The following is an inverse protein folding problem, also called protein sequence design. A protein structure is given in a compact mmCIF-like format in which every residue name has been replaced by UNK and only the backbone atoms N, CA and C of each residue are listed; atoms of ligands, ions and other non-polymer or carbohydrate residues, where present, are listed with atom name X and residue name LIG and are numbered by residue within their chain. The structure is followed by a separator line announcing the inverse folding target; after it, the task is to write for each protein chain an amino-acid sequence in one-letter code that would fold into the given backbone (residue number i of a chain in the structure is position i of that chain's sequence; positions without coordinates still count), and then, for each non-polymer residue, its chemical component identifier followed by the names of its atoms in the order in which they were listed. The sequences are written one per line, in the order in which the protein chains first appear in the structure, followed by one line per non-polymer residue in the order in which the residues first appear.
data_IF_400541967049
#
_entry.id   IF_400541967049
#
_cell.length_a   1.000
_cell.length_b   1.000
_cell.length_c   1.000
_cell.angle_alpha   90.00
_cell.angle_beta   90.00
_cell.angle_gamma   90.00
#
_symmetry.space_group_name_H-M   'P 1'
#
loop_
_entity.id
_entity.type
_entity.pdbx_description
1 polymer ?
#
# COMPACT_ATOMS: atom_id res chain seq x y z
N UNK A 1 -30.85 -82.84 16.53
CA UNK A 1 -29.44 -82.56 16.28
C UNK A 1 -28.39 -81.16 15.41
N UNK A 2 -29.04 -79.99 15.81
CA UNK A 2 -28.64 -78.75 15.18
C UNK A 2 -27.43 -78.04 16.05
N UNK A 3 -26.18 -78.20 15.32
CA UNK A 3 -25.15 -77.93 15.53
C UNK A 3 -24.68 -76.61 16.31
N UNK A 4 -23.77 -76.64 17.33
CA UNK A 4 -23.24 -75.31 17.95
C UNK A 4 -21.95 -74.62 17.40
N UNK A 5 -22.97 -74.37 15.86
CA UNK A 5 -22.05 -73.36 14.79
C UNK A 5 -22.15 -71.90 15.27
N UNK A 6 -23.46 -71.72 16.03
CA UNK A 6 -24.07 -69.98 16.31
C UNK A 6 -23.32 -69.22 17.26
N UNK A 7 -22.40 -69.67 18.63
CA UNK A 7 -22.18 -69.53 18.91
C UNK A 7 -21.08 -68.94 18.78
N UNK A 8 -20.31 -69.85 18.09
CA UNK A 8 -18.57 -69.64 17.51
C UNK A 8 -18.38 -68.08 16.37
N UNK A 9 -19.55 -68.12 15.75
CA UNK A 9 -19.32 -66.27 15.08
C UNK A 9 -19.97 -65.38 15.75
N UNK A 10 -20.41 -65.13 16.93
CA UNK A 10 -21.04 -64.20 17.47
C UNK A 10 -19.38 -63.53 18.87
N UNK A 11 -19.04 -64.73 18.57
CA UNK A 11 -17.47 -64.23 19.78
C UNK A 11 -16.17 -63.40 18.70
N UNK A 12 -16.06 -64.22 17.56
CA UNK A 12 -15.34 -63.78 16.86
C UNK A 12 -15.69 -62.58 16.16
N UNK A 13 -16.80 -61.72 16.22
CA UNK A 13 -17.48 -60.23 15.80
C UNK A 13 -17.59 -59.03 16.49
N UNK A 14 -17.29 -60.01 18.26
CA UNK A 14 -16.90 -58.74 18.94
C UNK A 14 -15.37 -58.51 18.81
N UNK A 15 -14.43 -59.47 18.29
CA UNK A 15 -12.71 -59.24 18.93
C UNK A 15 -12.20 -58.73 17.66
N UNK A 16 -13.45 -57.89 16.92
CA UNK A 16 -12.88 -57.27 15.33
C UNK A 16 -13.28 -55.86 15.75
N UNK A 17 -14.57 -55.29 16.77
CA UNK A 17 -14.72 -54.23 17.01
C UNK A 17 -14.03 -53.46 18.17
N UNK A 18 -12.46 -53.41 17.71
CA UNK A 18 -11.36 -53.08 18.64
C UNK A 18 -11.44 -51.55 17.95
N UNK A 19 -11.94 -50.75 19.07
CA UNK A 19 -12.89 -49.37 18.47
C UNK A 19 -11.19 -48.43 19.45
N UNK A 20 -10.82 -48.42 17.74
CA UNK A 20 -9.66 -47.35 17.96
C UNK A 20 -9.83 -46.11 18.51
N UNK A 21 -10.14 -45.67 19.46
CA UNK A 21 -10.29 -44.35 20.25
C UNK A 21 -8.93 -43.69 20.36
N UNK A 22 -8.33 -43.14 19.30
CA UNK A 22 -7.70 -41.92 19.25
C UNK A 22 -7.69 -40.89 20.26
N UNK A 23 -7.57 -40.95 20.90
CA UNK A 23 -7.46 -39.88 21.64
C UNK A 23 -6.85 -38.57 21.24
N UNK A 24 -7.34 -38.20 20.03
CA UNK A 24 -6.77 -36.92 19.75
C UNK A 24 -6.34 -35.26 20.88
N UNK A 25 -4.98 -36.29 21.20
CA UNK A 25 -4.46 -35.28 22.68
C UNK A 25 -4.23 -33.68 21.78
N UNK A 26 -5.14 -33.37 22.54
CA UNK A 26 -5.48 -31.74 22.27
C UNK A 26 -4.25 -31.22 21.90
N UNK A 27 -3.89 -30.02 21.34
CA UNK A 27 -2.58 -29.43 20.61
C UNK A 27 -2.30 -28.80 21.87
N UNK A 28 -1.40 -28.74 22.48
CA UNK A 28 -0.36 -27.93 23.76
C UNK A 28 -0.70 -26.67 23.38
N UNK A 29 -1.00 -25.75 24.40
CA UNK A 29 -1.54 -24.29 24.61
C UNK A 29 -0.12 -24.08 22.90
N UNK A 30 -0.53 -22.34 22.91
CA UNK A 30 0.21 -21.69 22.23
C UNK A 30 1.21 -20.94 23.49
N UNK A 31 2.55 -21.13 23.37
CA UNK A 31 3.63 -19.99 24.22
C UNK A 31 2.88 -18.98 24.59
N UNK A 32 3.42 -18.44 25.57
CA UNK A 32 3.05 -16.92 25.84
C UNK A 32 3.89 -15.98 25.00
N UNK A 33 3.33 -14.94 24.44
CA UNK A 33 4.08 -14.02 23.53
C UNK A 33 4.62 -12.56 24.67
N UNK A 34 5.81 -12.69 24.10
CA UNK A 34 6.83 -11.33 24.73
C UNK A 34 6.64 -10.28 24.05
N UNK A 35 5.89 -8.67 24.70
CA UNK A 35 5.72 -7.46 24.35
C UNK A 35 7.11 -6.66 24.64
N UNK A 36 8.31 -7.57 25.19
CA UNK A 36 9.26 -6.50 25.28
C UNK A 36 9.80 -6.44 26.79
N UNK A 37 11.01 -6.62 27.08
CA UNK A 37 11.78 -6.24 28.35
C UNK A 37 13.30 -5.66 28.15
N UNK A 38 13.49 -5.42 28.97
CA UNK A 38 15.02 -3.84 29.02
C UNK A 38 15.93 -5.32 28.73
N UNK A 39 15.54 -6.48 28.87
CA UNK A 39 16.90 -7.17 28.87
C UNK A 39 16.82 -8.43 26.89
N UNK A 40 15.95 -7.57 26.33
CA UNK A 40 15.96 -8.07 25.10
C UNK A 40 17.34 -6.78 24.05
N UNK A 41 17.62 -8.11 22.83
CA UNK A 41 18.89 -6.78 22.61
C UNK A 41 18.10 -5.87 21.63
N UNK A 42 17.01 -5.69 21.20
CA UNK A 42 16.30 -4.79 20.44
C UNK A 42 14.90 -4.14 21.11
N UNK A 43 14.62 -3.01 21.07
CA UNK A 43 14.26 -2.59 22.27
C UNK A 43 12.62 -1.99 20.93
N UNK A 44 11.41 -2.65 21.10
CA UNK A 44 10.35 -1.56 20.15
C UNK A 44 10.13 -0.50 20.43
N UNK A 45 9.86 0.83 19.45
CA UNK A 45 9.00 1.82 20.33
C UNK A 45 8.29 1.38 20.58
N UNK A 46 8.04 2.43 22.16
CA UNK A 46 6.52 2.72 23.11
C UNK A 46 5.42 4.03 22.59
N UNK A 47 4.00 3.46 22.62
CA UNK A 47 3.19 4.71 22.52
C UNK A 47 2.29 3.99 23.58
N UNK A 48 1.34 4.98 24.44
CA UNK A 48 0.33 4.58 25.15
C UNK A 48 -1.27 4.74 24.74
N UNK A 49 -0.94 5.77 23.77
CA UNK A 49 -2.20 5.93 22.90
C UNK A 49 -2.22 5.96 21.63
N UNK A 50 -1.92 5.86 20.51
CA UNK A 50 -1.48 6.04 19.41
C UNK A 50 -0.51 5.75 18.33
N UNK A 51 -0.06 5.31 17.18
CA UNK A 51 1.36 4.87 16.52
C UNK A 51 1.13 4.74 15.25
N UNK A 52 1.94 5.35 14.99
CA UNK A 52 2.19 4.92 13.10
C UNK A 52 3.43 4.89 12.61
N UNK A 53 3.42 3.64 12.08
CA UNK A 53 5.23 2.94 11.26
C UNK A 53 4.94 3.32 10.20
N UNK A 54 6.42 3.96 9.18
CA UNK A 54 6.07 3.78 7.36
C UNK A 54 7.50 4.02 7.09
N UNK A 55 7.71 3.89 5.94
CA UNK A 55 9.31 4.06 5.66
C UNK A 55 10.10 5.14 5.82
N UNK A 56 8.63 6.28 5.74
CA UNK A 56 9.06 7.58 5.72
C UNK A 56 9.03 8.62 6.97
N UNK A 57 10.01 8.87 7.46
CA UNK A 57 9.84 9.81 8.92
C UNK A 57 9.18 11.39 8.72
N UNK A 58 8.73 11.85 7.63
CA UNK A 58 8.07 13.18 7.65
C UNK A 58 6.21 11.80 7.63
N UNK A 59 6.25 11.12 6.60
CA UNK A 59 4.84 10.59 6.45
C UNK A 59 4.27 10.27 7.94
N UNK A 60 5.60 9.43 8.45
CA UNK A 60 5.33 9.22 9.72
C UNK A 60 4.74 10.12 10.99
N UNK A 61 5.17 11.42 10.84
CA UNK A 61 4.72 12.27 11.80
C UNK A 61 3.32 13.11 11.24
N UNK A 62 3.53 13.11 9.83
CA UNK A 62 2.33 13.52 9.78
C UNK A 62 0.82 12.84 9.95
N UNK A 63 1.18 11.18 10.15
CA UNK A 63 0.21 10.10 10.60
C UNK A 63 0.08 10.53 12.25
N UNK A 64 1.39 10.79 12.66
CA UNK A 64 1.03 10.96 14.20
C UNK A 64 -0.18 12.49 14.40
N UNK A 65 0.34 13.42 13.63
CA UNK A 65 -0.04 14.92 14.32
C UNK A 65 -1.53 14.87 13.61
N UNK A 66 -1.95 13.81 12.77
CA UNK A 66 -3.24 13.71 12.64
C UNK A 66 -4.32 12.52 13.86
N UNK A 67 -3.38 11.89 14.19
CA UNK A 67 -4.24 11.18 15.47
C UNK A 67 -3.91 12.18 16.58
N UNK A 68 -3.15 12.66 16.65
CA UNK A 68 -3.01 13.97 17.63
C UNK A 68 -4.02 15.19 17.84
N UNK A 69 -4.69 15.10 16.43
CA UNK A 69 -6.22 16.13 16.01
C UNK A 69 -7.26 15.53 16.15
N UNK A 70 -7.50 13.93 16.83
CA UNK A 70 -8.30 13.33 17.12
C UNK A 70 -9.01 12.55 16.06
N UNK A 71 -8.13 12.23 14.54
CA UNK A 71 -8.30 11.70 13.50
C UNK A 71 -8.32 10.33 13.87
N UNK A 72 -8.89 9.05 13.38
CA UNK A 72 -8.80 7.56 13.62
C UNK A 72 -7.37 7.14 12.02
N UNK A 73 -7.96 6.26 13.01
CA UNK A 73 -6.58 5.30 11.97
C UNK A 73 -6.65 4.85 10.89
N UNK A 74 -8.09 5.09 10.32
CA UNK A 74 -8.06 5.50 8.82
C UNK A 74 -7.86 7.25 8.30
N UNK A 75 -8.20 7.85 9.00
CA UNK A 75 -7.79 9.18 8.52
C UNK A 75 -6.01 9.32 8.65
N UNK A 76 -5.65 8.79 9.31
CA UNK A 76 -4.02 9.07 9.56
C UNK A 76 -3.75 8.29 8.51
N UNK A 77 -4.28 6.93 8.06
CA UNK A 77 -3.34 6.02 7.21
C UNK A 77 -3.50 6.68 5.86
N UNK A 78 -4.66 7.58 5.59
CA UNK A 78 -4.78 8.04 4.38
C UNK A 78 -3.90 8.89 4.15
N UNK A 79 -4.08 10.17 5.30
CA UNK A 79 -2.63 11.37 5.76
C UNK A 79 -1.38 11.13 5.44
N UNK A 80 -1.35 9.68 5.50
CA UNK A 80 -0.07 8.89 5.63
C UNK A 80 0.38 8.87 3.85
N UNK A 81 -0.57 8.13 3.25
CA UNK A 81 -0.76 7.76 1.58
C UNK A 81 -0.07 9.08 0.77
N UNK A 82 -0.75 10.14 1.33
CA UNK A 82 -1.07 11.37 0.33
C UNK A 82 0.82 12.13 0.67
N UNK A 83 1.22 11.66 2.17
CA UNK A 83 2.08 12.51 2.78
C UNK A 83 3.17 11.80 1.98
N UNK A 84 3.07 10.15 2.07
CA UNK A 84 4.32 9.58 0.86
C UNK A 84 4.21 9.65 -0.78
N UNK A 85 3.43 10.24 -1.12
CA UNK A 85 3.09 10.44 -2.82
C UNK A 85 3.54 11.55 -2.78
N UNK A 86 4.22 12.25 -2.20
CA UNK A 86 5.17 13.92 -1.94
C UNK A 86 6.37 13.20 -1.02
N UNK A 87 6.81 12.42 -0.03
CA UNK A 87 8.04 12.10 0.13
C UNK A 87 8.82 11.23 -0.08
N UNK A 88 7.92 10.19 -0.51
CA UNK A 88 8.48 9.13 -0.99
C UNK A 88 7.92 8.48 -2.35
N UNK A 89 8.63 8.99 -3.43
CA UNK A 89 7.88 9.20 -5.11
C UNK A 89 8.19 7.70 -5.78
N UNK A 90 9.53 7.06 -5.01
CA UNK A 90 9.69 5.99 -5.44
C UNK A 90 8.61 4.86 -4.82
N UNK A 91 7.31 4.97 -4.66
CA UNK A 91 6.26 4.22 -4.29
C UNK A 91 5.20 4.54 -3.76
N UNK A 92 5.46 5.81 -3.07
CA UNK A 92 4.29 6.50 -2.27
C UNK A 92 3.38 7.13 -3.43
N UNK A 93 2.26 6.96 -4.21
CA UNK A 93 1.91 7.11 -5.33
C UNK A 93 0.45 8.04 -5.01
N UNK A 94 -0.08 8.99 -6.20
CA UNK A 94 -1.30 9.13 -6.49
C UNK A 94 -1.76 8.75 -8.02
N UNK A 95 -0.84 8.07 -8.60
CA UNK A 95 -0.42 7.42 -10.33
C UNK A 95 -0.59 6.09 -10.16
N UNK A 96 -0.55 5.31 -8.95
CA UNK A 96 -0.53 3.67 -9.10
C UNK A 96 -2.07 3.37 -8.45
N UNK A 97 -1.31 2.07 -7.65
CA UNK A 97 -2.64 1.79 -6.65
C UNK A 97 -2.12 0.72 -5.59
N UNK A 98 -3.15 -0.43 -4.64
CA UNK A 98 -2.56 -0.83 -4.04
C UNK A 98 -4.24 -0.95 -3.21
N UNK A 99 -3.77 -2.09 -1.73
CA UNK A 99 -4.89 -2.75 -1.13
C UNK A 99 -4.20 -1.83 0.73
N UNK A 100 -5.75 -1.86 1.38
CA UNK A 100 -5.74 -1.52 2.67
C UNK A 100 -6.20 -2.36 3.78
N UNK A 101 -5.75 -2.91 4.57
CA UNK A 101 -6.53 -3.97 5.29
C UNK A 101 -6.63 -3.12 6.83
N UNK A 102 -7.97 -3.43 6.94
CA UNK A 102 -8.73 -2.67 8.22
C UNK A 102 -9.38 -3.33 9.20
N UNK A 103 -9.43 -3.35 10.48
CA UNK A 103 -9.95 -3.69 11.74
C UNK A 103 -10.51 -2.58 12.37
N UNK A 104 -11.46 -2.70 12.36
CA UNK A 104 -12.52 -1.64 13.67
C UNK A 104 -11.95 -2.12 14.65
N UNK A 105 -12.72 -1.03 15.70
CA UNK A 105 -12.29 -1.47 17.25
C UNK A 105 -13.38 -2.56 17.84
N UNK A 106 -14.89 -2.61 17.32
CA UNK A 106 -15.47 -3.67 17.31
C UNK A 106 -15.23 -4.96 16.61
N UNK A 107 -14.42 -5.07 16.07
CA UNK A 107 -13.64 -6.03 15.66
C UNK A 107 -13.84 -6.74 14.12
N UNK A 108 -14.65 -5.77 13.32
CA UNK A 108 -15.25 -5.88 12.17
C UNK A 108 -13.85 -6.18 11.04
N UNK A 109 -13.01 -6.55 10.03
CA UNK A 109 -12.41 -7.01 9.43
C UNK A 109 -12.94 -6.30 7.85
N UNK A 110 -11.74 -5.92 7.02
CA UNK A 110 -12.57 -6.21 5.51
C UNK A 110 -10.77 -5.66 4.86
N UNK A 111 -10.97 -5.48 3.30
CA UNK A 111 -10.01 -5.32 2.65
C UNK A 111 -10.53 -4.13 1.71
N UNK A 112 -9.40 -3.19 1.39
CA UNK A 112 -10.38 -2.48 0.33
C UNK A 112 -9.28 -2.46 -0.77
N UNK A 113 -9.58 -2.50 -2.28
CA UNK A 113 -8.88 -3.38 -2.99
C UNK A 113 -8.99 -2.21 -4.22
N UNK A 114 -7.51 -1.41 -4.47
CA UNK A 114 -7.43 -0.18 -5.44
C UNK A 114 -6.23 -0.18 -6.18
N UNK A 115 -6.47 -1.73 -6.92
CA UNK A 115 -5.54 -1.98 -7.49
C UNK A 115 -5.51 -1.51 -9.02
N UNK A 116 -4.71 -1.05 -9.43
CA UNK A 116 -4.92 -0.49 -10.76
C UNK A 116 -5.66 -1.54 -11.42
N UNK A 117 -6.55 -0.86 -12.67
CA UNK A 117 -7.25 -1.84 -13.75
C UNK A 117 -5.99 -1.16 -15.61
N UNK A 118 -5.75 -2.67 -15.78
CA UNK A 118 -5.85 -2.29 -17.07
C UNK A 118 -6.73 -1.77 -18.57
N UNK A 119 -6.33 -1.07 -18.93
CA UNK A 119 -6.90 0.22 -19.37
C UNK A 119 -8.02 -0.72 -20.55
N UNK A 120 -8.99 -0.34 -20.80
CA UNK A 120 -10.20 -1.01 -21.64
C UNK A 120 -9.26 -1.40 -23.16
N UNK A 121 -8.83 -0.64 -23.34
CA UNK A 121 -7.76 -1.08 -24.99
C UNK A 121 -6.62 -2.14 -24.96
N UNK A 122 -6.51 -2.33 -23.52
CA UNK A 122 -5.30 -3.26 -23.67
C UNK A 122 -6.11 -4.76 -24.01
N UNK A 123 -4.60 -5.46 -24.31
CA UNK A 123 -4.93 -6.86 -24.95
C UNK A 123 -4.37 -8.09 -24.75
N UNK A 124 -4.40 -9.27 -24.84
CA UNK A 124 -2.97 -10.16 -24.04
C UNK A 124 -2.12 -9.95 -24.61
N UNK A 125 -1.93 -9.72 -25.83
CA UNK A 125 -0.92 -9.85 -26.77
C UNK A 125 0.30 -8.52 -26.77
N UNK A 126 -0.45 -7.81 -26.11
CA UNK A 126 0.13 -6.04 -26.35
C UNK A 126 1.46 -6.21 -25.57
N UNK A 127 2.65 -6.74 -25.01
CA UNK A 127 3.51 -6.53 -24.95
C UNK A 127 4.52 -7.84 -25.63
N UNK A 128 4.08 -8.32 -26.63
CA UNK A 128 4.70 -9.05 -27.24
C UNK A 128 5.68 -8.25 -28.17
N UNK A 129 7.00 -8.95 -28.88
CA UNK A 129 7.95 -8.28 -30.09
C UNK A 129 6.73 -9.39 -31.20
N UNK A 130 7.44 -8.71 -32.52
CA UNK A 130 7.18 -9.33 -33.81
C UNK A 130 7.25 -10.85 -33.66
N UNK A 131 8.48 -11.23 -32.53
CA UNK A 131 8.82 -13.11 -32.70
C UNK A 131 7.67 -13.46 -31.58
N UNK A 132 7.29 -13.15 -31.31
CA UNK A 132 5.79 -13.61 -30.26
C UNK A 132 6.79 -13.53 -28.77
N UNK A 133 7.63 -12.93 -28.64
CA UNK A 133 8.47 -13.08 -27.04
C UNK A 133 8.15 -11.88 -26.71
N UNK A 134 7.84 -11.80 -24.86
CA UNK A 134 7.64 -11.00 -24.55
C UNK A 134 8.34 -9.68 -24.08
N UNK A 135 8.44 -8.20 -24.79
CA UNK A 135 9.37 -7.20 -24.45
C UNK A 135 9.21 -6.43 -23.23
N UNK A 136 10.05 -6.56 -21.84
CA UNK A 136 10.18 -5.76 -20.65
C UNK A 136 10.13 -4.54 -20.75
N UNK A 137 10.93 -3.82 -21.94
CA UNK A 137 10.64 -2.33 -21.64
C UNK A 137 9.41 -1.99 -22.04
N UNK A 138 8.55 -2.73 -23.07
CA UNK A 138 7.21 -1.77 -22.95
C UNK A 138 6.16 -2.25 -21.65
N UNK A 139 6.83 -3.34 -20.91
CA UNK A 139 5.85 -3.22 -20.08
C UNK A 139 6.30 -2.82 -18.53
N UNK A 140 7.71 -2.03 -18.90
CA UNK A 140 8.45 -1.67 -17.75
C UNK A 140 8.41 0.32 -17.74
N UNK A 141 9.11 0.64 -19.12
CA UNK A 141 9.44 2.23 -19.49
C UNK A 141 8.57 2.70 -20.22
N UNK A 142 7.64 1.91 -20.94
CA UNK A 142 6.79 2.49 -22.19
C UNK A 142 5.31 3.11 -21.35
N UNK A 143 5.05 4.15 -21.91
CA UNK A 143 3.51 4.48 -21.78
C UNK A 143 2.38 3.16 -21.63
N UNK A 144 2.70 2.61 -22.32
CA UNK A 144 1.71 0.89 -22.13
C UNK A 144 2.09 0.13 -21.04
N UNK A 145 2.80 0.65 -19.92
CA UNK A 145 3.40 -0.20 -19.04
C UNK A 145 2.03 0.31 -17.69
N UNK A 146 1.55 1.48 -17.96
CA UNK A 146 0.91 2.13 -16.85
C UNK A 146 -0.56 1.71 -16.78
N UNK A 147 -0.87 0.99 -15.77
CA UNK A 147 -2.49 0.36 -15.79
C UNK A 147 -3.84 2.27 -14.84
N UNK A 148 -4.59 1.81 -14.82
CA UNK A 148 -5.34 3.28 -14.37
C UNK A 148 -5.23 3.38 -12.94
N UNK A 149 -4.90 4.19 -12.26
CA UNK A 149 -4.65 4.83 -11.09
C UNK A 149 -5.69 4.56 -9.72
N UNK A 150 -5.87 3.25 -9.29
CA UNK A 150 -6.19 3.34 -7.95
C UNK A 150 -6.90 3.91 -7.00
N UNK A 151 -5.05 4.22 -6.57
CA UNK A 151 -4.61 4.97 -4.98
C UNK A 151 -5.27 6.15 -4.51
N UNK A 152 -6.04 7.21 -5.09
CA UNK A 152 -6.60 8.11 -4.95
C UNK A 152 -8.79 7.59 -4.69
N UNK A 153 -9.01 6.75 -5.60
CA UNK A 153 -10.04 6.50 -5.40
C UNK A 153 -10.24 5.26 -3.75
N UNK A 154 -9.42 4.22 -3.57
CA UNK A 154 -9.38 3.79 -2.59
C UNK A 154 -9.05 4.54 -1.34
N UNK A 155 -8.73 5.75 -1.52
CA UNK A 155 -8.24 6.53 -0.10
C UNK A 155 -9.22 6.96 0.03
N UNK A 156 -10.24 7.89 -0.98
CA UNK A 156 -11.22 8.31 -0.63
C UNK A 156 -12.29 7.05 -0.06
N UNK A 157 -12.66 6.22 -0.58
CA UNK A 157 -13.66 5.40 -0.19
C UNK A 157 -13.32 4.88 1.00
N UNK A 158 -12.09 4.70 1.43
CA UNK A 158 -11.58 4.42 3.11
C UNK A 158 -12.23 5.47 4.11
N UNK A 159 -11.55 6.43 3.54
CA UNK A 159 -12.25 7.85 4.39
C UNK A 159 -13.29 7.82 4.56
N UNK A 160 -14.14 8.16 3.01
CA UNK A 160 -16.11 8.52 3.41
C UNK A 160 -16.18 7.11 4.38
N UNK A 161 -16.28 5.90 4.15
CA UNK A 161 -16.77 4.75 4.91
C UNK A 161 -16.13 4.70 6.28
N UNK A 162 -15.06 4.72 6.61
CA UNK A 162 -14.27 4.56 7.96
C UNK A 162 -13.61 6.09 8.81
N UNK A 163 -13.45 6.55 7.72
CA UNK A 163 -12.32 7.66 8.58
C UNK A 163 -13.76 8.90 9.51
N UNK A 164 -13.01 9.82 9.84
CA UNK A 164 -13.88 11.16 10.65
C UNK A 164 -14.01 12.43 10.18
N UNK A 165 -12.65 12.24 9.31
CA UNK A 165 -12.36 14.06 8.79
C UNK A 165 -12.42 14.04 7.34
N UNK A 166 -12.65 14.81 6.98
CA UNK A 166 -13.06 15.14 5.75
C UNK A 166 -11.66 15.06 5.02
N UNK A 167 -11.80 14.98 3.47
CA UNK A 167 -10.34 15.06 2.58
C UNK A 167 -9.64 16.10 2.80
N UNK A 168 -10.12 17.05 2.84
CA UNK A 168 -9.03 18.45 2.71
C UNK A 168 -8.49 18.49 3.94
N UNK A 169 -8.74 18.27 4.91
CA UNK A 169 -7.95 18.12 6.44
C UNK A 169 -7.17 16.71 5.99
N UNK A 170 -6.87 15.57 5.99
CA UNK A 170 -5.75 14.78 5.83
C UNK A 170 -4.90 14.85 4.41
N UNK A 171 -5.37 15.77 3.30
CA UNK A 171 -4.38 15.86 2.19
C UNK A 171 -3.45 16.97 2.57
N UNK A 172 -4.09 17.99 3.44
CA UNK A 172 -2.85 19.61 3.37
C UNK A 172 -2.07 19.00 3.91
N UNK A 173 -1.64 18.15 4.48
CA UNK A 173 0.17 17.84 4.77
C UNK A 173 0.61 17.76 3.78
N UNK A 174 0.32 16.74 2.99
CA UNK A 174 0.91 16.38 1.71
C UNK A 174 0.91 17.44 0.70
N UNK A 175 0.04 18.73 0.61
CA UNK A 175 -0.43 20.16 -0.32
C UNK A 175 1.35 20.44 0.43
N UNK A 176 1.09 20.96 1.74
CA UNK A 176 2.22 21.49 2.52
C UNK A 176 3.44 21.17 1.96
N UNK A 177 3.91 19.86 2.12
CA UNK A 177 5.02 19.33 1.99
C UNK A 177 5.30 19.59 0.60
N UNK A 178 4.44 19.55 -0.98
CA UNK A 178 4.72 19.54 -2.50
C UNK A 178 4.71 20.61 -2.61
N UNK A 179 4.65 21.83 -2.54
CA UNK A 179 4.32 23.36 -2.09
C UNK A 179 6.12 24.04 -1.22
N UNK A 180 5.94 23.67 -0.04
CA UNK A 180 7.18 24.58 0.60
C UNK A 180 8.76 23.33 0.16
N UNK A 181 8.30 22.43 -0.15
CA UNK A 181 9.07 21.20 -0.29
C UNK A 181 9.56 21.04 1.21
N UNK A 182 10.84 19.80 0.99
CA UNK A 182 11.21 18.79 2.19
C UNK A 182 12.65 18.62 1.94
N UNK A 183 13.34 18.69 2.69
CA UNK A 183 15.05 18.55 2.59
C UNK A 183 15.24 16.68 2.22
N UNK A 184 15.91 16.68 0.86
CA UNK A 184 16.07 14.84 0.64
C UNK A 184 16.82 14.41 1.33
N UNK A 185 16.83 13.19 1.84
CA UNK A 185 17.52 12.61 2.98
C UNK A 185 18.42 11.41 2.01
N UNK A 186 18.89 10.28 2.73
CA UNK A 186 20.09 9.65 2.15
C UNK A 186 18.98 8.39 0.95
N UNK A 187 18.14 8.10 1.71
CA UNK A 187 17.23 7.04 1.06
C UNK A 187 16.49 7.54 -0.50
N UNK A 188 16.14 8.69 -0.44
CA UNK A 188 15.54 9.39 -1.45
C UNK A 188 17.20 9.61 -3.04
N UNK A 189 18.33 10.09 -1.91
CA UNK A 189 19.06 10.79 -2.70
C UNK A 189 19.55 9.19 -3.99
N UNK A 190 20.01 8.36 -2.74
CA UNK A 190 20.29 6.98 -3.11
C UNK A 190 19.30 6.46 -4.26
N UNK A 191 18.04 6.27 -3.93
CA UNK A 191 16.79 6.29 -5.43
C UNK A 191 17.46 6.71 -6.31
N UNK A 192 17.18 8.25 -6.08
CA UNK A 192 17.50 8.63 -7.34
C UNK A 192 18.33 8.72 -8.49
N UNK A 193 19.37 8.86 -7.47
CA UNK A 193 21.27 8.45 -7.68
C UNK A 193 20.96 6.60 -8.79
N UNK A 194 20.24 5.47 -8.24
CA UNK A 194 20.67 4.45 -8.51
C UNK A 194 19.46 3.98 -9.62
N UNK A 195 18.32 4.12 -9.17
CA UNK A 195 16.95 3.79 -10.11
C UNK A 195 16.14 4.87 -11.25
N UNK A 196 16.30 5.92 -10.28
CA UNK A 196 15.98 7.51 -11.03
C UNK A 196 16.94 7.35 -12.29
N UNK A 197 18.38 7.07 -12.18
CA UNK A 197 18.72 7.39 -13.15
C UNK A 197 18.44 6.86 -14.33
N UNK A 198 18.16 5.58 -14.62
CA UNK A 198 17.48 4.77 -15.21
C UNK A 198 16.16 5.36 -16.26
N UNK A 199 15.41 5.97 -16.07
CA UNK A 199 13.86 6.11 -16.35
C UNK A 199 13.78 7.87 -16.22
N UNK A 200 14.49 8.79 -14.91
CA UNK A 200 13.91 10.11 -14.91
C UNK A 200 14.39 10.83 -15.90
N UNK A 201 15.84 10.95 -16.56
CA UNK A 201 16.23 11.72 -17.20
C UNK A 201 15.92 11.53 -18.58
N UNK A 202 15.22 10.48 -18.77
CA UNK A 202 14.49 10.20 -20.15
C UNK A 202 13.03 11.27 -20.73
N UNK A 203 13.02 11.67 -19.38
CA UNK A 203 11.08 12.52 -19.46
C UNK A 203 11.68 13.80 -19.08
N UNK A 204 11.61 14.82 -20.12
CA UNK A 204 11.53 16.23 -20.01
C UNK A 204 10.75 16.57 -18.73
N UNK A 205 9.77 16.22 -17.98
CA UNK A 205 8.76 17.26 -17.54
C UNK A 205 9.05 15.75 -15.98
N UNK A 206 9.81 14.96 -15.89
CA UNK A 206 10.30 13.71 -14.90
C UNK A 206 11.68 14.89 -14.05
N UNK A 207 12.29 14.89 -15.35
CA UNK A 207 13.63 15.48 -15.19
C UNK A 207 13.83 16.99 -14.72
N UNK A 208 12.66 17.87 -15.12
CA UNK A 208 12.50 19.68 -14.31
C UNK A 208 12.06 19.51 -13.26
N UNK A 209 11.78 18.10 -12.31
CA UNK A 209 11.27 17.67 -10.85
C UNK A 209 12.24 17.70 -10.24
N UNK A 210 13.07 16.06 -10.59
CA UNK A 210 13.81 15.84 -9.75
C UNK A 210 15.47 15.68 -10.58
N UNK A 211 15.47 16.75 -11.23
CA UNK A 211 17.21 16.79 -11.57
C UNK A 211 17.37 18.43 -11.50
N UNK A 212 18.72 18.18 -11.23
CA UNK A 212 19.35 19.48 -10.60
C UNK A 212 20.95 20.03 -11.80
N UNK A 213 21.18 21.01 -12.27
CA UNK A 213 22.10 20.98 -13.34
C UNK A 213 22.82 19.43 -13.75
N UNK A 214 21.76 18.66 -14.53
CA UNK A 214 21.98 17.58 -15.40
C UNK A 214 22.31 16.39 -14.64
N UNK A 215 22.20 16.65 -12.72
CA UNK A 215 22.33 15.44 -11.94
C UNK A 215 21.14 15.38 -10.99
N UNK A 216 20.77 14.60 -10.36
CA UNK A 216 19.69 13.95 -9.59
C UNK A 216 19.98 14.77 -7.98
N UNK A 217 18.80 15.13 -7.97
CA UNK A 217 18.90 16.07 -6.30
C UNK A 217 19.23 15.12 -5.66
N UNK A 218 20.22 15.83 -4.58
CA UNK A 218 21.55 15.25 -3.67
C UNK A 218 20.98 15.16 -2.12
N UNK A 219 21.10 14.52 -1.18
CA UNK A 219 21.02 15.02 0.38
C UNK A 219 21.48 16.06 0.43
N UNK A 220 20.41 16.68 1.31
CA UNK A 220 20.49 18.49 1.71
C UNK A 220 20.16 19.50 0.36
N UNK A 221 19.90 18.88 -0.90
CA UNK A 221 18.51 19.27 -1.62
C UNK A 221 17.35 19.65 -1.31
N UNK A 222 16.83 21.00 -1.55
CA UNK A 222 15.17 20.73 -1.34
C UNK A 222 14.82 20.65 -2.50
N UNK A 223 13.67 19.53 -2.25
CA UNK A 223 13.08 19.30 -3.38
C UNK A 223 11.44 19.43 -3.16
N UNK A 224 10.87 20.60 -4.28
CA UNK A 224 9.51 21.00 -4.16
C UNK A 224 9.05 20.73 -5.93
N UNK A 225 7.62 20.54 -5.53
CA UNK A 225 7.01 19.78 -6.23
C UNK A 225 5.25 20.31 -6.66
N UNK A 226 5.59 21.48 -6.91
CA UNK A 226 4.58 22.47 -7.48
C UNK A 226 3.58 22.19 -8.29
N UNK A 227 3.32 21.54 -9.25
CA UNK A 227 2.77 20.41 -9.98
C UNK A 227 1.70 19.70 -9.15
N UNK A 228 3.01 18.35 -8.58
CA UNK A 228 1.22 17.67 -7.47
C UNK A 228 0.89 18.25 -6.63
N UNK A 229 1.51 19.53 -6.10
CA UNK A 229 0.98 20.63 -4.74
C UNK A 229 -0.35 20.91 -5.39
N UNK A 230 -0.75 21.29 -6.88
CA UNK A 230 -1.47 21.59 -7.47
C UNK A 230 -2.82 20.90 -7.25
N UNK A 231 -2.22 19.16 -8.12
CA UNK A 231 -2.78 18.19 -8.49
C UNK A 231 -3.51 17.94 -6.77
N UNK A 232 -3.02 17.66 -5.70
CA UNK A 232 -3.45 17.43 -4.35
C UNK A 232 -4.56 18.85 -4.13
N UNK A 233 -4.05 20.32 -4.08
CA UNK A 233 -5.25 21.15 -3.97
C UNK A 233 -6.51 20.74 -4.60
N UNK A 234 -6.11 20.56 -5.95
CA UNK A 234 -7.95 19.62 -7.01
C UNK A 234 -8.34 19.10 -6.50
N UNK A 235 -7.74 18.06 -5.65
CA UNK A 235 -8.41 16.59 -4.95
C UNK A 235 -8.81 16.89 -3.91
N UNK A 236 -8.40 17.99 -3.44
CA UNK A 236 -8.84 18.61 -1.93
C UNK A 236 -10.17 19.18 -1.71
N UNK A 237 -10.09 20.04 -2.62
CA UNK A 237 -11.40 21.11 -2.99
C UNK A 237 -12.57 20.60 -4.08
N UNK A 238 -11.97 19.28 -4.92
CA UNK A 238 -12.90 18.74 -5.94
C UNK A 238 -13.13 16.98 -5.75
N UNK A 239 -12.80 16.82 -4.56
CA UNK A 239 -12.92 15.46 -4.07
C UNK A 239 -11.75 14.04 -5.46
N UNK A 240 -12.36 13.51 -5.27
CA UNK A 240 -11.68 12.19 -6.10
C UNK A 240 -11.69 12.16 -7.43
N UNK A 241 -13.13 12.96 -7.61
CA UNK A 241 -13.30 13.17 -9.55
C UNK A 241 -12.55 14.36 -9.88
N UNK A 242 -11.91 15.05 -9.14
CA UNK A 242 -10.85 15.91 -9.72
C UNK A 242 -10.02 15.11 -10.75
N UNK A 243 -9.53 13.95 -9.77
CA UNK A 243 -8.07 12.81 -10.12
C UNK A 243 -8.90 12.36 -11.36
N UNK A 244 -10.30 11.75 -11.74
CA UNK A 244 -10.55 10.95 -12.62
C UNK A 244 -11.94 11.46 -13.80
N UNK A 245 -12.36 12.59 -13.34
CA UNK A 245 -13.43 13.07 -14.69
C UNK A 245 -12.89 14.61 -14.25
N UNK A 246 -11.68 15.23 -13.82
CA UNK A 246 -11.45 16.37 -13.98
C UNK A 246 -10.66 16.78 -15.25
N UNK A 247 -10.56 18.11 -16.00
CA UNK A 247 -9.68 18.36 -16.64
C UNK A 247 -8.26 18.14 -16.99
N UNK A 248 -7.81 17.06 -15.95
CA UNK A 248 -6.12 17.18 -15.38
C UNK A 248 -5.48 15.79 -16.46
N UNK A 249 -4.21 15.76 -16.52
CA UNK A 249 -3.71 15.44 -17.49
C UNK A 249 -3.86 14.27 -18.28
N UNK A 250 -4.60 12.93 -17.04
CA UNK A 250 -4.64 11.67 -18.03
C UNK A 250 -5.60 11.64 -19.15
N UNK A 251 -6.23 12.82 -19.51
CA UNK A 251 -7.55 13.02 -20.53
C UNK A 251 -6.34 12.83 -21.65
N UNK A 252 -4.87 13.45 -21.88
CA UNK A 252 -4.06 13.39 -22.85
C UNK A 252 -3.43 12.20 -23.23
N UNK A 253 -3.39 11.52 -22.60
CA UNK A 253 -2.65 9.96 -22.73
C UNK A 253 -3.98 9.30 -23.54
N UNK A 254 -5.28 10.02 -23.68
CA UNK A 254 -6.69 9.21 -24.80
C UNK A 254 -6.39 9.89 -26.25
N UNK A 255 -5.33 10.57 -26.23
CA UNK A 255 -5.59 11.01 -27.89
C UNK A 255 -4.07 10.84 -28.70
#
# INVERSE_FOLDING_TARGET
MIKTTIWRQVVIAALLAGGSFTVAANPPPPPPVSYGVEEDVFHPVRARQGMVASVDALATRVGVDILRQGGNAVDAAVAVGYALAVTHPQAGNIGGGGFMMLRTKDGKTTAIDFREMAPEQATRDMFLDDQGNPDSKKSLTSHLASGTPGSVAGFSLALEKYGTMPLNKVIRPAIKLAEEGFIVNDALADDLKTYGSEVIPQHENSKAIFWKNGEPLKKGDRLVQKNLGKSLELIAEHGPDAFYKGPSPTRSLTR
#
